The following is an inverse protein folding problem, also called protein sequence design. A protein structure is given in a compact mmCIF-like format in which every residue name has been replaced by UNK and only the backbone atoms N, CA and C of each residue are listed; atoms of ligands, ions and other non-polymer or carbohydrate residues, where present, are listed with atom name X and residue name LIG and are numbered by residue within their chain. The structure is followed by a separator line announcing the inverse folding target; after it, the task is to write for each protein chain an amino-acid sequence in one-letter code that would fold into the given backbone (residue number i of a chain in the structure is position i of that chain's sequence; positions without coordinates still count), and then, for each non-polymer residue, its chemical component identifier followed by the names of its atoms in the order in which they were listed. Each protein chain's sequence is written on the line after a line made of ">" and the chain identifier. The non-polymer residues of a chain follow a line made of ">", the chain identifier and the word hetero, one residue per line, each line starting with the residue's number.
data_IF_109875174252
#
_entry.id   IF_109875174252
#
_cell.length_a   1.000
_cell.length_b   1.000
_cell.length_c   1.000
_cell.angle_alpha   90.00
_cell.angle_beta   90.00
_cell.angle_gamma   90.00
#
_symmetry.space_group_name_H-M   'P 1'
#
loop_
_entity.id
_entity.type
_entity.pdbx_description
1 polymer ?
#
# COMPACT_ATOMS: atom_id res chain seq x y z
N UNK A 1 11.18 0.74 43.54
CA UNK A 1 12.99 1.25 44.23
C UNK A 1 13.31 2.70 43.58
N UNK A 2 13.54 3.27 44.67
CA UNK A 2 13.58 4.71 44.03
C UNK A 2 14.81 5.30 45.21
N UNK A 3 15.69 5.27 44.29
CA UNK A 3 17.23 6.05 44.45
C UNK A 3 17.04 7.39 44.61
N UNK A 4 17.28 7.79 45.79
CA UNK A 4 17.21 9.54 45.96
C UNK A 4 18.44 10.33 45.47
N UNK A 5 18.45 10.77 44.20
CA UNK A 5 19.15 12.41 44.29
C UNK A 5 20.43 12.76 44.96
N UNK A 6 21.53 12.12 44.84
CA UNK A 6 22.79 12.98 44.91
C UNK A 6 22.96 14.33 44.11
N UNK A 7 23.51 15.26 45.00
CA UNK A 7 23.55 16.83 44.23
C UNK A 7 22.66 17.39 44.86
N UNK A 8 23.23 18.17 46.16
CA UNK A 8 22.87 19.25 46.66
C UNK A 8 23.80 19.34 47.72
N UNK A 9 25.09 19.38 48.03
CA UNK A 9 26.03 19.59 49.46
C UNK A 9 27.25 20.02 49.06
N UNK A 10 27.35 21.35 48.18
CA UNK A 10 28.73 21.66 48.10
C UNK A 10 28.99 23.01 47.61
N UNK A 11 28.18 24.07 48.06
CA UNK A 11 28.28 25.34 48.68
C UNK A 11 27.98 25.57 50.41
N UNK A 12 28.92 24.58 51.36
CA UNK A 12 29.25 25.51 52.76
C UNK A 12 30.29 24.80 52.99
N UNK A 13 31.24 25.01 52.60
CA UNK A 13 32.84 25.40 53.41
C UNK A 13 33.41 26.80 53.61
N UNK A 14 33.32 27.58 54.61
CA UNK A 14 34.05 28.70 54.80
C UNK A 14 35.61 28.56 54.70
N UNK A 15 36.05 28.23 53.71
CA UNK A 15 37.66 28.38 54.05
C UNK A 15 38.25 29.26 54.76
N UNK A 16 38.99 28.25 55.44
CA UNK A 16 40.01 28.98 56.74
C UNK A 16 40.79 28.93 56.42
N UNK A 17 41.22 30.20 55.30
CA UNK A 17 42.58 30.70 54.98
C UNK A 17 43.14 31.67 56.27
N UNK A 18 43.80 31.23 57.32
CA UNK A 18 44.46 31.82 58.17
C UNK A 18 45.95 32.14 57.11
N UNK A 19 45.75 33.23 56.58
CA UNK A 19 47.10 33.97 56.55
C UNK A 19 47.21 35.05 57.42
N UNK A 20 48.41 34.98 57.30
CA UNK A 20 48.74 36.00 58.72
C UNK A 20 48.88 37.31 58.73
N UNK A 21 48.90 38.32 60.23
CA UNK A 21 48.40 40.00 60.11
C UNK A 21 49.28 40.50 59.76
N UNK A 22 49.94 41.47 58.77
CA UNK A 22 50.46 42.33 58.71
C UNK A 22 49.19 43.39 57.85
N UNK A 23 49.15 44.15 58.17
CA UNK A 23 49.26 45.94 57.77
C UNK A 23 48.40 46.69 58.81
N UNK A 24 48.43 47.21 59.79
CA UNK A 24 47.79 47.89 60.37
C UNK A 24 47.42 49.32 60.15
N UNK A 25 46.16 50.03 60.57
CA UNK A 25 45.26 51.13 60.33
C UNK A 25 44.40 51.47 59.14
N UNK A 26 43.11 51.74 60.15
CA UNK A 26 42.54 53.11 59.40
C UNK A 26 41.35 52.91 58.84
N UNK A 27 40.61 51.69 58.47
CA UNK A 27 39.19 51.26 58.12
C UNK A 27 38.32 51.66 59.13
N UNK A 28 38.16 51.29 60.55
CA UNK A 28 37.63 51.06 61.53
C UNK A 28 36.64 52.14 62.24
N UNK A 29 36.91 53.64 61.62
CA UNK A 29 36.80 54.74 61.90
C UNK A 29 35.59 55.01 60.84
N UNK A 30 35.26 54.55 59.86
CA UNK A 30 34.76 55.35 59.01
C UNK A 30 33.21 54.44 59.21
N UNK A 31 33.22 53.06 59.10
CA UNK A 31 32.29 52.07 59.68
C UNK A 31 31.55 53.02 60.87
N UNK A 32 31.96 52.98 61.53
CA UNK A 32 31.11 53.83 63.03
C UNK A 32 30.43 55.43 62.86
N UNK A 33 31.00 55.99 61.70
CA UNK A 33 30.79 57.58 61.43
C UNK A 33 28.90 57.27 60.66
N UNK A 34 28.85 56.06 60.00
CA UNK A 34 27.84 55.75 59.01
C UNK A 34 26.51 54.97 59.35
N UNK A 35 26.47 54.81 61.05
CA UNK A 35 25.37 54.22 61.76
C UNK A 35 25.30 54.99 62.97
N UNK A 36 25.82 56.52 63.29
CA UNK A 36 25.09 57.87 63.64
C UNK A 36 24.33 58.04 63.07
N UNK A 37 24.49 58.40 62.04
CA UNK A 37 23.38 59.31 60.98
C UNK A 37 22.25 58.32 60.69
N UNK A 38 21.12 58.73 60.80
CA UNK A 38 19.76 58.62 60.81
C UNK A 38 18.77 57.99 59.65
N UNK A 39 20.15 58.11 58.57
CA UNK A 39 20.20 57.79 57.33
C UNK A 39 20.28 56.06 57.19
N UNK A 40 21.49 56.22 58.23
CA UNK A 40 22.45 54.38 58.27
C UNK A 40 20.97 53.62 58.54
N UNK A 41 20.10 54.08 60.01
CA UNK A 41 18.76 53.06 59.89
C UNK A 41 18.07 52.33 59.18
N UNK A 42 17.70 53.69 57.90
CA UNK A 42 16.66 53.42 56.79
C UNK A 42 17.34 52.65 56.07
N UNK A 43 18.53 52.84 55.75
CA UNK A 43 19.29 51.78 54.72
C UNK A 43 19.10 50.36 55.14
N UNK A 44 19.39 49.89 56.54
CA UNK A 44 19.37 48.94 56.69
C UNK A 44 17.74 48.04 56.90
N UNK A 45 16.81 48.99 57.90
CA UNK A 45 15.27 48.95 57.09
C UNK A 45 14.94 48.62 56.01
N UNK A 46 15.40 49.45 54.89
CA UNK A 46 14.85 49.23 53.38
C UNK A 46 15.38 47.74 52.89
N UNK A 47 16.66 47.24 53.44
CA UNK A 47 17.40 45.83 53.24
C UNK A 47 16.62 44.71 53.45
N UNK A 48 16.09 44.93 55.09
CA UNK A 48 15.11 43.86 55.66
C UNK A 48 13.87 43.48 55.39
N UNK A 49 13.28 44.55 54.46
CA UNK A 49 11.94 44.60 53.72
C UNK A 49 11.87 44.08 52.35
N UNK A 50 12.97 44.37 51.77
CA UNK A 50 13.38 43.79 50.76
C UNK A 50 13.69 42.09 50.85
N UNK A 51 14.81 41.77 51.81
CA UNK A 51 14.39 40.47 51.51
C UNK A 51 13.46 39.69 52.71
N UNK A 52 12.59 40.39 53.26
CA UNK A 52 11.22 39.54 53.62
C UNK A 52 10.36 39.76 52.45
N UNK A 53 10.66 40.66 51.22
CA UNK A 53 9.31 40.30 50.42
C UNK A 53 9.87 39.44 49.47
N UNK A 54 11.20 39.42 49.00
CA UNK A 54 11.78 38.19 48.48
C UNK A 54 11.29 36.79 49.11
N UNK A 55 11.25 36.55 50.10
CA UNK A 55 11.13 35.20 51.44
C UNK A 55 9.40 34.99 50.97
N UNK A 56 8.78 36.17 50.95
CA UNK A 56 7.09 36.17 50.70
C UNK A 56 6.76 35.49 49.41
N UNK A 57 7.72 35.88 48.58
CA UNK A 57 7.52 35.66 47.34
C UNK A 57 8.01 34.09 46.94
N UNK A 58 9.05 33.69 47.61
CA UNK A 58 9.25 32.11 47.39
C UNK A 58 8.82 31.42 48.26
N UNK A 59 7.56 31.77 49.09
CA UNK A 59 6.91 31.10 50.12
C UNK A 59 5.24 31.04 49.29
N UNK A 60 5.13 32.26 49.08
CA UNK A 60 3.41 32.05 48.05
C UNK A 60 3.45 30.97 46.78
N UNK A 61 4.87 30.94 46.41
CA UNK A 61 4.77 29.40 45.03
C UNK A 61 4.77 28.07 44.95
N UNK A 62 4.42 27.42 46.25
CA UNK A 62 4.63 26.43 46.54
C UNK A 62 3.39 25.21 45.15
N UNK A 63 2.29 25.93 44.82
CA UNK A 63 0.69 25.15 44.09
C UNK A 63 0.93 24.74 43.46
N UNK A 64 1.49 25.18 42.45
CA UNK A 64 1.74 24.88 40.97
C UNK A 64 2.50 23.60 40.25
N UNK A 65 3.70 23.27 40.97
CA UNK A 65 4.40 21.95 40.38
C UNK A 65 3.95 20.41 41.27
N UNK A 66 2.81 20.24 41.39
CA UNK A 66 2.55 19.42 41.80
C UNK A 66 1.90 18.74 40.55
N UNK A 67 0.83 19.67 39.96
CA UNK A 67 -0.24 19.13 39.15
C UNK A 67 0.68 18.41 38.13
N UNK A 68 1.56 18.89 37.82
CA UNK A 68 2.85 19.14 36.27
C UNK A 68 3.73 17.53 36.41
N UNK A 69 3.96 17.42 37.40
CA UNK A 69 4.38 15.60 38.39
C UNK A 69 3.94 14.49 37.75
N UNK A 70 2.19 15.03 37.94
CA UNK A 70 1.06 13.62 37.42
C UNK A 70 0.59 13.23 36.46
N UNK A 71 1.08 14.73 35.15
CA UNK A 71 0.66 14.12 34.04
C UNK A 71 2.12 13.54 33.48
N UNK A 72 3.05 14.17 33.37
CA UNK A 72 4.28 13.09 33.22
C UNK A 72 4.50 11.35 33.59
N UNK A 73 3.82 11.31 34.61
CA UNK A 73 3.63 9.85 35.02
C UNK A 73 2.66 8.96 34.20
N UNK A 74 1.77 9.37 33.93
CA UNK A 74 0.84 8.77 32.74
C UNK A 74 1.41 8.66 31.69
N UNK A 75 2.34 9.64 31.01
CA UNK A 75 2.68 9.77 29.68
C UNK A 75 4.16 8.90 30.08
N UNK A 76 4.54 8.49 30.65
CA UNK A 76 5.67 7.39 30.56
C UNK A 76 5.07 5.97 30.88
N UNK A 77 3.96 5.58 31.46
CA UNK A 77 2.99 4.43 31.46
C UNK A 77 2.53 4.15 30.20
N UNK A 78 2.18 5.18 29.50
CA UNK A 78 1.92 4.86 27.94
C UNK A 78 2.92 4.64 27.16
N UNK A 79 3.70 5.66 27.33
CA UNK A 79 5.03 5.13 26.33
C UNK A 79 6.01 3.60 26.89
N UNK A 80 5.24 3.40 28.17
CA UNK A 80 5.88 1.87 28.15
C UNK A 80 4.90 0.49 28.11
N UNK A 81 3.88 1.10 27.48
CA UNK A 81 2.82 0.45 26.85
C UNK A 81 3.27 0.56 25.37
N UNK A 82 3.10 1.27 25.08
CA UNK A 82 3.80 1.33 23.91
C UNK A 82 4.60 0.30 23.23
N UNK A 83 5.59 0.80 23.79
CA UNK A 83 6.78 -0.11 23.77
C UNK A 83 6.72 -1.59 23.54
N UNK A 84 6.12 -2.15 24.61
CA UNK A 84 5.58 -3.75 24.93
C UNK A 84 4.50 -4.04 23.65
N UNK A 85 3.58 -3.24 23.07
CA UNK A 85 2.73 -3.18 22.26
C UNK A 85 3.25 -3.40 21.05
N UNK A 86 4.73 -2.54 21.00
CA UNK A 86 5.64 -2.54 19.33
C UNK A 86 6.51 -4.04 19.60
N UNK A 87 6.76 -4.41 20.43
CA UNK A 87 7.27 -5.83 20.82
C UNK A 87 7.14 -6.87 20.28
N UNK A 88 5.64 -7.02 21.03
CA UNK A 88 4.86 -8.09 20.75
C UNK A 88 4.53 -8.07 19.21
N UNK A 89 3.89 -7.18 18.74
CA UNK A 89 4.29 -6.80 16.83
C UNK A 89 5.50 -7.39 16.06
N UNK A 90 6.61 -6.94 16.90
CA UNK A 90 7.96 -7.57 16.22
C UNK A 90 8.02 -9.22 16.05
N UNK A 91 7.66 -9.15 17.46
CA UNK A 91 7.72 -10.90 17.80
C UNK A 91 6.42 -11.57 16.63
N UNK A 92 5.66 -11.34 16.75
CA UNK A 92 4.58 -11.81 15.79
C UNK A 92 4.82 -11.48 14.24
N UNK A 93 6.15 -11.09 13.97
CA UNK A 93 6.22 -11.16 12.68
C UNK A 93 7.08 -12.40 12.03
N UNK A 94 6.62 -13.28 10.91
CA UNK A 94 7.37 -14.36 10.33
C UNK A 94 8.13 -14.63 10.79
N UNK A 95 8.12 -16.11 11.67
CA UNK A 95 10.01 -16.28 11.65
C UNK A 95 10.37 -16.60 10.38
N UNK A 96 12.01 -16.53 10.15
CA UNK A 96 12.91 -16.97 9.10
C UNK A 96 12.08 -18.86 8.90
N UNK A 97 11.88 -19.41 9.43
CA UNK A 97 11.29 -20.63 9.58
C UNK A 97 9.79 -20.74 8.58
N UNK A 98 8.93 -19.39 8.72
CA UNK A 98 8.17 -19.61 8.03
C UNK A 98 7.87 -19.39 6.79
N UNK A 99 9.63 -18.65 6.32
CA UNK A 99 9.77 -18.22 5.16
C UNK A 99 10.33 -19.39 4.42
N UNK A 100 11.06 -20.24 5.18
CA UNK A 100 11.42 -21.55 4.60
C UNK A 100 10.52 -22.56 4.49
N UNK A 101 9.57 -22.59 4.68
CA UNK A 101 7.91 -23.45 4.79
C UNK A 101 7.49 -22.86 3.81
N UNK A 102 7.60 -21.55 3.38
CA UNK A 102 6.99 -20.89 1.96
C UNK A 102 7.82 -21.29 0.82
N UNK A 103 9.10 -20.81 0.79
CA UNK A 103 9.99 -21.56 -0.48
C UNK A 103 10.29 -22.67 -0.50
N UNK A 104 10.03 -23.72 0.09
CA UNK A 104 9.66 -25.22 -0.18
C UNK A 104 8.44 -25.26 -1.04
N UNK A 105 7.28 -24.79 -0.49
CA UNK A 105 5.90 -24.89 -0.72
C UNK A 105 6.06 -24.23 -2.29
N UNK A 106 6.75 -23.17 -2.57
CA UNK A 106 6.45 -22.16 -4.15
C UNK A 106 7.68 -23.22 -4.80
N UNK A 107 8.99 -23.96 -4.13
CA UNK A 107 9.80 -24.96 -4.89
C UNK A 107 8.63 -26.29 -5.43
N UNK A 108 7.56 -26.59 -4.92
CA UNK A 108 6.80 -28.08 -5.07
C UNK A 108 5.60 -27.33 -6.18
N UNK A 109 5.29 -26.17 -5.81
CA UNK A 109 4.19 -25.69 -6.98
C UNK A 109 4.55 -25.77 -8.36
N UNK A 110 5.68 -25.00 -8.33
CA UNK A 110 6.56 -24.67 -9.73
C UNK A 110 6.96 -26.48 -10.04
N UNK A 111 7.81 -27.19 -9.55
CA UNK A 111 7.56 -28.57 -10.14
C UNK A 111 6.86 -29.40 -10.47
N UNK A 112 5.77 -29.01 -9.63
CA UNK A 112 3.97 -29.35 -10.39
C UNK A 112 3.98 -28.40 -11.63
N UNK A 113 3.69 -27.26 -11.92
CA UNK A 113 3.89 -26.64 -13.58
C UNK A 113 4.80 -27.12 -14.25
N UNK A 114 6.05 -28.01 -14.15
CA UNK A 114 6.63 -27.86 -15.04
C UNK A 114 6.46 -29.30 -15.14
N UNK A 115 6.18 -29.98 -14.76
CA UNK A 115 5.20 -31.35 -14.62
C UNK A 115 4.22 -31.96 -15.55
N UNK A 116 3.39 -30.51 -15.16
CA UNK A 116 1.84 -30.11 -15.92
C UNK A 116 2.49 -30.07 -17.58
N UNK A 117 3.19 -29.22 -17.62
CA UNK A 117 3.69 -28.62 -18.90
C UNK A 117 3.87 -29.62 -19.61
N UNK A 118 4.66 -30.55 -19.32
CA UNK A 118 5.84 -31.54 -19.95
C UNK A 118 4.22 -32.56 -20.33
N UNK A 119 3.39 -33.17 -19.64
CA UNK A 119 2.80 -33.35 -20.00
C UNK A 119 1.24 -33.31 -21.18
N UNK A 120 1.19 -31.46 -21.13
CA UNK A 120 0.59 -31.11 -22.30
C UNK A 120 1.30 -31.03 -23.55
N UNK A 121 2.49 -30.69 -22.94
CA UNK A 121 3.27 -30.64 -24.89
C UNK A 121 3.46 -32.55 -25.37
N UNK A 122 3.10 -33.33 -24.11
CA UNK A 122 3.17 -34.93 -24.82
C UNK A 122 1.38 -34.88 -25.91
N UNK A 123 0.49 -34.39 -25.20
CA UNK A 123 -0.62 -35.11 -25.79
C UNK A 123 -0.74 -33.92 -26.95
N UNK A 124 0.09 -32.81 -27.02
CA UNK A 124 0.00 -31.52 -28.46
C UNK A 124 0.36 -32.61 -29.70
N UNK A 125 1.19 -33.37 -29.35
CA UNK A 125 1.91 -34.17 -30.67
C UNK A 125 1.23 -35.56 -31.15
N UNK A 126 0.49 -36.16 -30.36
CA UNK A 126 -0.46 -37.08 -30.25
C UNK A 126 -1.95 -36.71 -30.86
N UNK A 127 -2.21 -35.33 -31.14
CA UNK A 127 -3.52 -34.72 -31.57
C UNK A 127 -3.13 -34.66 -32.90
N UNK A 128 -1.90 -34.17 -33.28
CA UNK A 128 -1.62 -33.52 -34.77
C UNK A 128 -1.70 -34.57 -35.95
N UNK A 129 -1.51 -36.04 -35.36
CA UNK A 129 -1.42 -37.51 -36.34
C UNK A 129 -2.63 -38.14 -36.02
N UNK A 130 -3.37 -37.60 -35.48
CA UNK A 130 -4.55 -37.96 -35.38
C UNK A 130 -5.74 -37.14 -36.52
N UNK A 131 -5.13 -35.81 -36.72
CA UNK A 131 -5.95 -34.51 -37.62
C UNK A 131 -5.04 -35.26 -39.48
N UNK A 132 -3.93 -35.67 -39.24
CA UNK A 132 -3.40 -36.15 -40.37
C UNK A 132 -4.29 -37.38 -41.23
N UNK A 133 -4.59 -38.16 -40.19
CA UNK A 133 -5.02 -39.46 -40.25
C UNK A 133 -6.67 -39.34 -40.84
N UNK A 134 -7.20 -38.35 -40.44
CA UNK A 134 -8.79 -38.20 -40.95
C UNK A 134 -8.71 -37.39 -41.93
N UNK A 135 -7.61 -36.43 -42.27
CA UNK A 135 -7.49 -35.60 -43.22
C UNK A 135 -7.47 -36.36 -44.78
N UNK A 136 -7.10 -37.76 -44.98
CA UNK A 136 -6.29 -37.83 -45.89
C UNK A 136 -7.38 -38.72 -46.70
N UNK A 137 -8.87 -39.29 -46.41
CA UNK A 137 -9.63 -40.46 -46.52
C UNK A 137 -11.10 -39.86 -46.79
N UNK A 138 -11.08 -38.56 -47.24
CA UNK A 138 -12.50 -38.24 -47.99
C UNK A 138 -11.95 -36.96 -49.04
N UNK A 139 -11.91 -37.81 -50.42
CA UNK A 139 -11.67 -37.41 -51.58
C UNK A 139 -12.23 -38.32 -52.69
N UNK A 140 -14.35 -38.34 -52.68
CA UNK A 140 -14.36 -38.77 -53.87
C UNK A 140 -16.20 -37.94 -54.19
N UNK A 141 -15.85 -37.50 -55.13
CA UNK A 141 -16.70 -37.37 -55.94
C UNK A 141 -18.31 -36.18 -55.30
N UNK A 142 -18.84 -35.44 -56.05
CA UNK A 142 -19.58 -34.44 -55.49
C UNK A 142 -21.08 -34.30 -56.54
N UNK A 143 -22.23 -33.52 -55.29
CA UNK A 143 -23.67 -33.99 -56.31
C UNK A 143 -24.28 -32.66 -55.81
N UNK A 144 -24.99 -32.15 -57.03
CA UNK A 144 -25.00 -30.96 -56.56
C UNK A 144 -27.35 -30.95 -56.61
N UNK A 145 -27.51 -30.33 -54.94
CA UNK A 145 -29.02 -30.24 -54.77
C UNK A 145 -28.78 -28.71 -54.02
N UNK A 146 -29.83 -27.72 -54.90
CA UNK A 146 -29.79 -27.03 -54.54
C UNK A 146 -31.42 -26.84 -53.51
N UNK A 147 -30.99 -26.08 -52.38
CA UNK A 147 -32.01 -25.68 -51.28
C UNK A 147 -31.87 -24.41 -50.71
N UNK A 148 -32.73 -23.35 -51.06
CA UNK A 148 -32.63 -21.76 -50.71
C UNK A 148 -33.06 -21.73 -48.81
N UNK A 149 -31.98 -22.04 -48.36
CA UNK A 149 -32.13 -21.58 -47.02
C UNK A 149 -31.38 -20.31 -46.86
N UNK A 150 -32.43 -19.42 -46.50
CA UNK A 150 -32.16 -18.01 -46.08
C UNK A 150 -30.81 -17.80 -45.11
N UNK A 151 -29.79 -17.36 -45.77
CA UNK A 151 -28.64 -17.30 -45.00
C UNK A 151 -28.46 -16.03 -44.35
N UNK A 152 -28.47 -16.27 -43.16
CA UNK A 152 -28.10 -14.85 -42.06
C UNK A 152 -26.70 -15.01 -42.50
N UNK A 153 -26.16 -13.46 -43.53
CA UNK A 153 -24.93 -13.44 -44.07
C UNK A 153 -24.03 -13.66 -42.70
N UNK A 154 -22.47 -14.37 -42.13
CA UNK A 154 -22.17 -13.63 -41.57
C UNK A 154 -21.44 -12.31 -41.81
N UNK A 155 -21.18 -11.72 -41.00
CA UNK A 155 -21.12 -10.05 -41.59
C UNK A 155 -19.45 -10.54 -42.20
N UNK A 156 -19.29 -9.94 -43.22
CA UNK A 156 -18.17 -9.75 -44.36
C UNK A 156 -16.55 -9.67 -43.76
N UNK A 157 -15.81 -10.80 -43.71
CA UNK A 157 -13.95 -10.37 -42.77
C UNK A 157 -13.92 -8.65 -43.12
N UNK A 158 -14.65 -7.58 -42.71
CA UNK A 158 -13.28 -6.67 -42.44
C UNK A 158 -12.99 -6.86 -40.98
N UNK A 159 -11.40 -6.81 -41.36
CA UNK A 159 -10.38 -7.60 -40.30
C UNK A 159 -10.73 -7.18 -38.82
N UNK A 160 -10.96 -8.40 -38.18
CA UNK A 160 -11.13 -8.17 -36.68
C UNK A 160 -9.91 -7.99 -35.98
N UNK A 161 -10.37 -6.78 -34.83
CA UNK A 161 -9.22 -6.50 -34.32
C UNK A 161 -8.70 -6.86 -33.08
N UNK A 162 -7.78 -6.98 -32.38
CA UNK A 162 -7.98 -7.59 -30.81
C UNK A 162 -7.08 -6.46 -30.03
N UNK A 163 -7.89 -7.24 -29.02
CA UNK A 163 -7.16 -6.47 -27.82
C UNK A 163 -6.84 -7.29 -26.37
N UNK A 164 -6.14 -7.14 -25.50
CA UNK A 164 -5.12 -7.77 -24.45
C UNK A 164 -6.39 -7.35 -23.59
N UNK A 165 -6.57 -5.89 -22.89
CA UNK A 165 -7.51 -5.52 -22.68
C UNK A 165 -8.07 -4.15 -22.20
N UNK A 166 -8.54 -4.03 -21.70
CA UNK A 166 -9.40 -2.46 -21.58
C UNK A 166 -7.86 -1.64 -20.50
N UNK A 167 -7.40 -0.78 -21.12
CA UNK A 167 -6.59 0.51 -20.54
C UNK A 167 -7.45 1.33 -20.47
N UNK A 168 -7.97 2.13 -20.86
CA UNK A 168 -8.68 3.47 -20.79
C UNK A 168 -9.82 2.84 -19.84
N UNK A 169 -10.29 4.06 -19.01
CA UNK A 169 -11.28 3.36 -18.10
C UNK A 169 -12.62 2.92 -18.54
N UNK A 170 -13.08 3.57 -19.74
CA UNK A 170 -14.25 2.95 -20.23
C UNK A 170 -13.80 2.83 -22.03
N UNK A 171 -12.55 2.24 -22.20
CA UNK A 171 -12.27 2.21 -23.53
C UNK A 171 -11.18 1.35 -23.76
N UNK A 172 -10.65 1.64 -25.47
CA UNK A 172 -9.50 0.86 -25.73
C UNK A 172 -8.90 2.02 -26.51
N UNK A 173 -7.37 2.47 -26.12
CA UNK A 173 -6.49 2.77 -27.14
C UNK A 173 -6.38 2.33 -28.42
N UNK A 174 -6.10 3.20 -29.56
CA UNK A 174 -5.89 2.78 -30.90
C UNK A 174 -4.74 1.71 -30.81
N UNK A 175 -3.41 2.84 -29.87
CA UNK A 175 -1.96 1.62 -29.46
C UNK A 175 -2.18 -0.01 -28.65
N UNK A 176 -3.27 -0.06 -28.41
CA UNK A 176 -3.39 -1.55 -27.40
C UNK A 176 -4.01 -2.77 -28.65
N UNK A 177 -4.95 -1.92 -29.75
CA UNK A 177 -5.14 -3.00 -30.29
C UNK A 177 -4.18 -3.14 -31.58
N UNK A 178 -4.60 -4.49 -31.91
CA UNK A 178 -3.56 -5.23 -32.95
C UNK A 178 -4.13 -6.48 -33.81
N UNK A 179 -3.67 -6.50 -35.14
CA UNK A 179 -4.11 -7.45 -36.36
C UNK A 179 -4.24 -8.75 -35.83
N UNK A 180 -3.17 -9.11 -34.86
CA UNK A 180 -2.49 -10.44 -34.47
C UNK A 180 -3.23 -10.89 -33.59
N UNK A 181 -3.96 -12.40 -33.55
CA UNK A 181 -4.24 -13.11 -32.09
C UNK A 181 -2.82 -13.93 -31.67
N UNK A 182 -2.18 -13.64 -30.56
CA UNK A 182 -1.42 -14.91 -30.24
C UNK A 182 -1.73 -15.65 -28.97
N UNK A 183 -3.36 -15.75 -28.57
CA UNK A 183 -3.66 -16.05 -27.09
C UNK A 183 -3.88 -15.65 -26.30
N UNK A 184 -3.22 -14.23 -26.31
CA UNK A 184 -3.57 -13.22 -25.17
C UNK A 184 -4.37 -12.45 -25.41
N UNK A 185 -4.70 -12.22 -26.59
CA UNK A 185 -5.90 -10.90 -26.65
C UNK A 185 -7.54 -11.67 -26.30
N UNK A 186 -7.95 -11.11 -25.68
CA UNK A 186 -9.20 -11.33 -25.13
C UNK A 186 -11.01 -10.68 -25.69
N UNK A 187 -10.17 -9.83 -26.32
CA UNK A 187 -11.25 -8.78 -26.99
C UNK A 187 -10.75 -8.85 -28.58
N UNK A 188 -12.18 -9.09 -29.72
CA UNK A 188 -12.39 -9.23 -30.77
C UNK A 188 -12.98 -7.74 -31.02
N UNK A 189 -12.31 -7.47 -31.86
CA UNK A 189 -12.98 -5.70 -32.24
C UNK A 189 -13.31 -5.54 -34.08
N UNK A 190 -14.70 -5.20 -34.14
CA UNK A 190 -15.38 -5.26 -35.87
C UNK A 190 -15.29 -4.26 -35.88
N UNK A 191 -14.67 -3.28 -36.17
CA UNK A 191 -14.47 -1.81 -36.93
C UNK A 191 -16.05 -1.42 -37.81
N UNK A 192 -16.22 -0.53 -37.70
CA UNK A 192 -17.52 0.13 -38.19
C UNK A 192 -17.84 1.13 -38.63
N UNK A 193 -16.79 2.07 -39.46
CA UNK A 193 -17.27 3.67 -39.56
C UNK A 193 -16.68 4.07 -38.44
N UNK A 194 -18.05 4.98 -37.57
CA UNK A 194 -17.34 5.42 -36.63
C UNK A 194 -17.65 4.91 -34.89
N UNK A 195 -18.26 3.19 -35.35
CA UNK A 195 -19.38 2.56 -34.67
C UNK A 195 -17.87 1.35 -34.36
N UNK A 196 -18.25 0.62 -33.13
CA UNK A 196 -17.27 -0.92 -33.35
C UNK A 196 -17.87 -2.10 -32.78
N UNK A 197 -18.03 -3.35 -33.07
CA UNK A 197 -19.00 -4.34 -32.20
C UNK A 197 -17.98 -4.53 -31.58
N UNK A 198 -17.62 -5.41 -30.12
CA UNK A 198 -16.84 -5.60 -29.51
C UNK A 198 -17.53 -7.17 -28.76
N UNK A 199 -16.54 -8.52 -28.93
CA UNK A 199 -16.73 -9.48 -28.27
C UNK A 199 -15.80 -10.31 -27.69
N UNK A 200 -16.30 -11.02 -26.52
CA UNK A 200 -14.76 -11.83 -26.04
C UNK A 200 -14.71 -13.08 -27.07
N UNK A 201 -13.44 -13.40 -27.29
CA UNK A 201 -12.43 -14.31 -28.49
C UNK A 201 -13.25 -15.50 -27.83
N UNK A 202 -12.79 -16.64 -28.17
CA UNK A 202 -13.48 -18.06 -28.54
C UNK A 202 -12.22 -19.04 -28.34
N UNK A 203 -10.93 -18.23 -28.19
CA UNK A 203 -9.76 -18.49 -28.15
C UNK A 203 -9.27 -19.49 -26.64
N UNK A 204 -9.01 -20.44 -26.57
CA UNK A 204 -8.86 -21.21 -25.60
C UNK A 204 -8.24 -20.89 -24.18
N UNK A 205 -7.03 -20.47 -25.15
CA UNK A 205 -5.73 -19.74 -24.39
C UNK A 205 -6.03 -18.18 -23.92
N UNK A 206 -6.54 -17.28 -24.76
CA UNK A 206 -7.20 -16.57 -24.23
C UNK A 206 -7.94 -16.06 -23.00
N UNK A 207 -9.04 -17.27 -23.20
CA UNK A 207 -10.05 -17.46 -22.37
C UNK A 207 -9.62 -18.03 -21.32
N UNK A 208 -8.49 -18.57 -21.30
CA UNK A 208 -7.40 -19.11 -19.56
C UNK A 208 -6.82 -18.14 -19.31
N UNK A 209 -6.29 -17.15 -19.87
CA UNK A 209 -5.39 -15.97 -19.66
C UNK A 209 -6.43 -15.23 -18.96
N UNK A 210 -7.52 -14.57 -19.12
CA UNK A 210 -8.61 -14.00 -18.58
C UNK A 210 -9.00 -14.55 -17.38
N UNK A 211 -9.13 -15.72 -17.45
CA UNK A 211 -9.47 -16.45 -16.05
C UNK A 211 -8.35 -16.41 -14.63
N UNK A 212 -7.22 -16.32 -15.12
CA UNK A 212 -6.18 -16.24 -14.29
C UNK A 212 -6.33 -15.05 -13.80
N UNK A 213 -6.35 -13.82 -14.14
CA UNK A 213 -6.93 -12.46 -14.26
C UNK A 213 -8.14 -11.30 -13.81
N UNK A 214 -9.31 -12.06 -13.71
CA UNK A 214 -10.37 -11.68 -13.70
C UNK A 214 -10.79 -10.20 -13.38
N UNK A 215 -9.82 -9.11 -12.75
CA UNK A 215 -10.11 -8.06 -12.81
C UNK A 215 -9.50 -7.46 -14.17
N UNK A 216 -8.96 -7.86 -15.10
CA UNK A 216 -9.48 -7.31 -16.37
C UNK A 216 -10.84 -7.70 -17.19
N UNK A 217 -11.52 -8.46 -16.85
CA UNK A 217 -12.66 -8.55 -17.52
C UNK A 217 -13.91 -7.42 -16.99
N UNK A 218 -13.67 -6.93 -15.67
CA UNK A 218 -14.84 -5.93 -15.12
C UNK A 218 -14.86 -4.60 -15.58
N UNK A 219 -13.28 -4.32 -16.67
CA UNK A 219 -13.83 -3.06 -17.17
C UNK A 219 -14.28 -2.64 -18.61
N UNK A 220 -14.03 -3.78 -19.16
CA UNK A 220 -15.30 -3.84 -20.35
C UNK A 220 -16.14 -4.52 -20.21
N UNK A 221 -16.89 -5.47 -19.35
CA UNK A 221 -17.86 -6.63 -19.62
C UNK A 221 -18.79 -6.28 -17.93
N UNK A 222 -20.14 -6.55 -18.48
CA UNK A 222 -21.49 -6.74 -16.69
C UNK A 222 -20.97 -8.22 -16.97
N UNK A 223 -20.40 -8.68 -15.49
CA UNK A 223 -20.16 -10.10 -15.21
C UNK A 223 -21.35 -10.59 -14.82
N UNK A 224 -22.38 -11.83 -15.34
CA UNK A 224 -23.68 -12.08 -14.71
C UNK A 224 -23.34 -12.84 -13.34
N UNK A 225 -22.02 -13.63 -13.32
CA UNK A 225 -22.03 -14.30 -11.72
C UNK A 225 -20.44 -14.30 -11.89
N UNK A 226 -19.93 -14.96 -10.99
CA UNK A 226 -18.75 -15.22 -10.42
C UNK A 226 -17.78 -15.98 -11.11
N UNK A 227 -16.42 -15.90 -11.49
CA UNK A 227 -16.02 -16.83 -11.96
C UNK A 227 -15.75 -17.81 -11.06
N UNK A 228 -15.47 -19.44 -11.32
CA UNK A 228 -15.17 -20.66 -10.44
C UNK A 228 -14.29 -21.12 -10.83
N UNK A 229 -13.70 -22.26 -10.15
CA UNK A 229 -12.55 -23.44 -10.76
C UNK A 229 -13.32 -24.40 -12.23
N UNK A 230 -12.33 -23.92 -13.35
CA UNK A 230 -12.57 -25.09 -14.39
C UNK A 230 -13.84 -24.33 -15.05
N UNK A 231 -14.41 -23.15 -15.09
CA UNK A 231 -15.72 -22.70 -15.68
C UNK A 231 -14.51 -22.10 -17.19
N UNK A 232 -15.69 -21.69 -18.38
CA UNK A 232 -15.45 -21.44 -19.51
C UNK A 232 -16.13 -19.55 -19.74
N UNK A 233 -15.75 -18.43 -20.19
CA UNK A 233 -16.41 -17.73 -20.54
C UNK A 233 -17.35 -17.59 -21.73
N UNK A 234 -18.71 -17.52 -21.25
CA UNK A 234 -19.41 -17.41 -22.82
C UNK A 234 -20.38 -16.33 -22.63
N UNK A 235 -20.09 -15.69 -24.00
CA UNK A 235 -20.73 -14.37 -24.29
C UNK A 235 -22.55 -14.54 -24.07
N UNK A 236 -22.89 -14.08 -23.73
CA UNK A 236 -24.02 -13.47 -23.88
C UNK A 236 -24.86 -12.38 -24.37
N UNK A 237 -23.88 -11.52 -24.63
CA UNK A 237 -24.53 -10.58 -25.35
C UNK A 237 -23.04 -9.68 -25.50
N UNK A 238 -23.01 -9.16 -27.15
CA UNK A 238 -21.92 -8.43 -27.50
C UNK A 238 -22.00 -6.96 -26.82
N UNK A 239 -20.85 -6.09 -26.97
CA UNK A 239 -20.93 -5.00 -26.42
C UNK A 239 -20.71 -3.53 -27.96
N UNK A 240 -20.90 -2.53 -27.78
CA UNK A 240 -20.80 -1.50 -28.35
C UNK A 240 -19.54 -0.27 -28.16
N UNK A 241 -18.61 0.26 -28.83
CA UNK A 241 -17.83 1.04 -29.16
C UNK A 241 -18.36 2.35 -29.86
N UNK A 242 -17.90 3.15 -29.51
CA UNK A 242 -17.53 4.16 -30.22
C UNK A 242 -16.41 5.46 -30.67
N UNK A 243 -16.01 5.78 -31.59
CA UNK A 243 -14.75 6.36 -32.02
C UNK A 243 -15.18 7.94 -31.86
N UNK A 244 -13.95 7.96 -30.82
CA UNK A 244 -13.87 9.55 -30.37
C UNK A 244 -11.92 10.13 -30.62
N UNK A 245 -12.06 10.20 -31.89
CA UNK A 245 -10.35 10.26 -31.99
C UNK A 245 -10.07 9.69 -32.07
N UNK A 246 -8.60 9.61 -31.31
CA UNK A 246 -7.69 7.59 -31.68
C UNK A 246 -7.98 6.88 -30.17
N UNK A 247 -9.20 6.97 -29.86
CA UNK A 247 -9.69 6.14 -28.80
C UNK A 247 -11.13 5.34 -29.03
N UNK A 248 -11.75 4.20 -28.27
CA UNK A 248 -12.61 4.11 -28.85
C UNK A 248 -13.51 3.71 -27.33
N UNK A 249 -14.45 4.36 -27.14
CA UNK A 249 -14.99 4.15 -26.14
C UNK A 249 -16.37 3.15 -25.92
N UNK A 250 -16.69 2.10 -24.81
CA UNK A 250 -17.18 1.52 -24.54
C UNK A 250 -18.98 2.22 -24.26
N UNK A 251 -19.84 2.47 -25.00
CA UNK A 251 -20.93 2.71 -24.91
C UNK A 251 -22.32 1.75 -24.48
N UNK A 252 -21.81 0.45 -24.67
CA UNK A 252 -22.43 -0.22 -23.97
C UNK A 252 -21.23 -1.87 -23.55
N UNK A 253 -21.51 -1.98 -22.15
CA UNK A 253 -21.00 -3.41 -21.89
C UNK A 253 -20.90 -4.75 -22.49
N UNK A 254 -20.03 -5.43 -22.83
CA UNK A 254 -20.44 -7.16 -23.02
C UNK A 254 -21.15 -7.31 -22.30
N UNK A 255 -21.94 -8.57 -22.06
CA UNK A 255 -22.28 -9.20 -20.90
C UNK A 255 -21.91 -10.76 -20.96
N UNK A 256 -20.92 -11.09 -19.95
CA UNK A 256 -20.49 -12.37 -20.35
C UNK A 256 -21.21 -13.39 -18.85
N UNK A 257 -21.16 -14.92 -18.96
CA UNK A 257 -21.08 -15.62 -17.79
C UNK A 257 -20.29 -16.14 -17.73
N UNK A 258 -19.78 -17.45 -16.86
CA UNK A 258 -18.76 -18.12 -16.31
C UNK A 258 -19.31 -19.58 -16.33
N UNK A 259 -19.19 -20.20 -17.20
CA UNK A 259 -20.17 -21.55 -17.17
C UNK A 259 -19.48 -23.21 -16.97
#
# INVERSE_FOLDING_TARGET
>A
MKRPIVILWLLLMPGVLCAQPLIQADEAGLMRQLFDSVSGWLICLSLTLAIIAICLQLFRSPRARTSQRNDSGAELRQLQKEIMRLQNKLDDRPTINDLNGLAERIKLVEGKYIERDSYSREISWERDDIQRTIAGERSTTPEKTETTIVSDQPLSQQGAFYAKMADLENGFSSKIITRHQDGEQLFEIFEQEDRAIYKITNDIDAQRYALAEPGMLSRACELLNQPFKGCRIEMKKEGILTKAGDQWHIQLKAKIEFK
#
